data_IF_419710629084
#
_entry.id   IF_419710629084
#
_cell.length_a   1.000
_cell.length_b   1.000
_cell.length_c   1.000
_cell.angle_alpha   90.00
_cell.angle_beta   90.00
_cell.angle_gamma   90.00
#
_symmetry.space_group_name_H-M   'P 1'
#
loop_
_entity.id
_entity.type
_entity.pdbx_description
1 polymer ?
#
# COMPACT_ATOMS: atom_id res chain seq x y z
N UNK A 1 8.37 7.54 27.21
CA UNK A 1 7.72 7.92 25.58
C UNK A 1 7.23 6.94 25.38
N UNK A 2 5.52 7.25 25.23
CA UNK A 2 4.84 5.74 24.26
C UNK A 2 4.55 6.45 22.89
N UNK A 3 4.69 5.08 22.07
CA UNK A 3 4.07 5.98 20.87
C UNK A 3 3.20 4.66 20.18
N UNK A 4 2.04 5.62 19.96
CA UNK A 4 0.85 4.32 19.15
C UNK A 4 0.98 5.05 17.65
N UNK A 5 0.76 3.74 16.95
CA UNK A 5 -0.15 3.80 15.68
C UNK A 5 -1.39 3.55 15.37
N UNK A 6 -2.21 4.12 14.39
CA UNK A 6 -3.51 3.89 14.69
C UNK A 6 -4.11 4.31 12.94
N UNK A 7 -4.67 3.71 12.46
CA UNK A 7 -5.25 4.14 11.05
C UNK A 7 -6.42 5.16 11.34
N UNK A 8 -7.02 6.01 10.91
CA UNK A 8 -8.26 6.85 11.09
C UNK A 8 -8.34 8.04 9.89
N UNK A 9 -9.66 8.52 9.91
CA UNK A 9 -9.81 9.47 8.96
C UNK A 9 -9.40 10.72 9.79
N UNK A 10 -9.12 12.05 8.83
CA UNK A 10 -8.99 13.13 9.45
C UNK A 10 -10.59 13.90 9.25
N UNK A 11 -10.98 14.30 9.98
CA UNK A 11 -12.17 14.82 10.35
C UNK A 11 -12.92 16.30 10.81
N UNK A 12 -12.95 17.25 9.69
CA UNK A 12 -12.82 18.74 10.06
C UNK A 12 -11.38 19.06 10.54
N UNK A 13 -10.18 18.84 10.01
CA UNK A 13 -8.84 19.22 10.82
C UNK A 13 -8.23 18.32 11.98
N UNK A 14 -9.43 17.20 12.35
CA UNK A 14 -8.63 16.60 14.09
C UNK A 14 -8.81 15.15 13.25
N UNK A 15 -8.23 14.56 14.36
CA UNK A 15 -7.56 13.60 14.28
C UNK A 15 -8.08 13.35 15.66
N UNK A 16 -9.24 12.45 15.91
CA UNK A 16 -9.93 11.78 17.09
C UNK A 16 -8.96 10.67 17.28
N UNK A 17 -8.40 10.39 18.87
CA UNK A 17 -7.87 8.97 18.93
C UNK A 17 -8.87 8.11 19.42
N UNK A 18 -8.56 7.02 19.14
CA UNK A 18 -9.77 5.96 19.50
C UNK A 18 -9.46 5.46 20.77
N UNK A 19 -10.97 5.47 21.49
CA UNK A 19 -11.25 4.70 22.69
C UNK A 19 -9.84 3.72 23.93
N UNK A 20 -9.33 2.96 23.03
CA UNK A 20 -8.58 2.25 23.56
C UNK A 20 -6.99 3.00 23.92
N UNK A 21 -6.76 3.82 23.30
CA UNK A 21 -5.67 5.11 23.60
C UNK A 21 -5.73 6.46 24.31
N UNK A 22 -6.98 6.60 24.91
CA UNK A 22 -7.10 7.49 25.55
C UNK A 22 -7.09 7.83 26.45
N UNK A 23 -6.95 6.52 27.33
CA UNK A 23 -6.27 6.29 28.86
C UNK A 23 -5.54 6.55 28.67
N UNK A 24 -4.04 6.32 28.12
CA UNK A 24 -2.72 6.50 27.81
C UNK A 24 -2.38 8.19 27.27
N UNK A 25 -2.93 8.80 27.35
CA UNK A 25 -3.13 10.45 26.31
C UNK A 25 -3.57 11.06 27.17
N UNK A 26 -4.00 11.09 28.54
CA UNK A 26 -4.75 12.18 30.00
C UNK A 26 -4.40 13.82 29.46
N UNK A 27 -4.96 14.38 29.74
CA UNK A 27 -4.62 15.95 29.42
C UNK A 27 -4.28 16.56 30.73
N UNK A 28 -3.54 17.83 30.55
CA UNK A 28 -3.03 18.29 29.20
C UNK A 28 -1.69 17.62 28.97
N UNK A 29 -1.44 17.00 27.64
CA UNK A 29 -0.11 16.29 27.35
C UNK A 29 0.33 16.79 25.87
N UNK A 30 1.23 17.90 25.72
CA UNK A 30 1.82 17.82 24.13
C UNK A 30 2.23 16.50 23.74
N UNK A 31 2.11 16.06 22.28
CA UNK A 31 2.86 14.90 21.63
C UNK A 31 2.97 15.03 20.66
N UNK A 32 4.02 14.60 19.90
CA UNK A 32 4.37 14.74 18.68
C UNK A 32 3.57 13.46 17.05
N UNK A 33 3.24 14.14 16.73
CA UNK A 33 2.46 13.56 15.62
C UNK A 33 3.24 13.08 14.17
N UNK A 34 2.67 12.19 13.54
CA UNK A 34 3.43 11.74 12.15
C UNK A 34 2.48 11.09 11.38
N UNK A 35 1.84 12.09 10.34
CA UNK A 35 0.81 11.77 9.37
C UNK A 35 1.39 11.03 8.25
N UNK A 36 0.87 9.78 7.72
CA UNK A 36 1.24 9.16 6.56
C UNK A 36 0.31 8.93 5.47
N UNK A 37 0.00 9.47 5.02
CA UNK A 37 -0.99 9.30 3.85
C UNK A 37 -0.71 8.23 2.57
N UNK A 38 -1.91 7.17 2.97
CA UNK A 38 -1.33 6.04 1.87
C UNK A 38 -1.94 6.39 0.84
N UNK A 39 -0.71 7.27 -0.61
CA UNK A 39 -1.17 7.46 -1.76
C UNK A 39 -1.04 6.38 -2.39
N UNK A 40 -2.72 5.81 -2.80
CA UNK A 40 -2.56 4.87 -3.93
C UNK A 40 -2.60 5.55 -5.05
N UNK A 41 -1.12 5.50 -5.34
CA UNK A 41 -0.30 5.88 -6.53
C UNK A 41 -1.25 4.54 -7.39
N UNK A 42 -2.03 5.43 -8.36
CA UNK A 42 -2.77 4.26 -9.66
C UNK A 42 -1.72 3.64 -10.48
N UNK A 43 -0.32 3.31 -10.09
CA UNK A 43 0.24 2.73 -10.84
C UNK A 43 -0.30 1.31 -11.39
N UNK A 44 -1.61 1.85 -12.37
CA UNK A 44 -2.39 1.06 -13.00
C UNK A 44 -0.85 -0.39 -13.01
N UNK A 45 -1.85 -1.57 -12.21
CA UNK A 45 -0.90 -2.61 -12.46
C UNK A 45 -0.48 -3.34 -13.69
N UNK A 46 0.83 -3.12 -13.85
CA UNK A 46 1.41 -3.35 -14.86
C UNK A 46 0.52 -5.15 -15.78
N UNK A 47 0.61 -5.72 -15.13
CA UNK A 47 -0.12 -7.23 -15.03
C UNK A 47 -1.77 -6.88 -16.18
N UNK A 48 -2.24 -5.86 -14.81
CA UNK A 48 -3.56 -5.38 -15.70
C UNK A 48 -3.83 -4.67 -17.23
N UNK A 49 -2.66 -3.74 -17.19
CA UNK A 49 -2.20 -3.16 -18.88
C UNK A 49 -1.79 -3.70 -19.48
N UNK A 50 -0.88 -5.19 -19.58
CA UNK A 50 -1.02 -6.60 -20.38
C UNK A 50 -2.22 -6.94 -20.77
N UNK A 51 -3.15 -7.43 -20.04
CA UNK A 51 -3.63 -7.96 -19.95
C UNK A 51 -5.11 -7.10 -21.17
N UNK A 52 -5.06 -5.96 -20.90
CA UNK A 52 -5.71 -5.25 -21.93
C UNK A 52 -5.24 -4.76 -22.94
N UNK A 53 -3.75 -5.02 -23.10
CA UNK A 53 -2.66 -4.27 -24.08
C UNK A 53 -1.90 -5.46 -24.82
N UNK A 54 -2.22 -7.03 -24.79
CA UNK A 54 -1.23 -7.67 -24.82
C UNK A 54 -0.18 -7.33 -26.01
N UNK A 55 1.36 -7.41 -25.73
CA UNK A 55 2.19 -7.43 -26.45
C UNK A 55 2.36 -8.08 -27.58
N UNK A 56 2.44 -7.53 -29.06
CA UNK A 56 2.57 -8.15 -29.80
C UNK A 56 3.68 -8.20 -30.47
N UNK A 57 4.60 -9.31 -30.51
CA UNK A 57 5.91 -9.16 -31.09
C UNK A 57 5.99 -10.06 -32.07
N UNK A 58 6.16 -9.94 -32.82
CA UNK A 58 6.21 -10.63 -34.85
C UNK A 58 6.81 -11.91 -34.67
N UNK A 59 8.05 -11.82 -34.27
CA UNK A 59 9.01 -12.89 -34.19
C UNK A 59 9.52 -13.50 -32.30
N UNK A 60 8.04 -13.87 -32.25
CA UNK A 60 8.19 -14.93 -30.64
C UNK A 60 8.35 -15.57 -30.75
N UNK A 61 9.19 -16.59 -31.06
CA UNK A 61 8.82 -18.13 -30.49
C UNK A 61 8.80 -18.65 -29.21
N UNK A 62 7.66 -18.82 -28.47
CA UNK A 62 7.26 -19.27 -27.26
C UNK A 62 8.35 -20.53 -27.09
N UNK A 63 9.21 -20.77 -25.90
CA UNK A 63 9.97 -21.72 -25.41
C UNK A 63 8.80 -22.96 -25.34
N UNK A 64 9.05 -24.12 -25.61
CA UNK A 64 7.96 -24.74 -25.36
C UNK A 64 8.14 -25.68 -24.27
N UNK A 65 7.12 -25.93 -23.23
CA UNK A 65 7.57 -26.59 -22.39
C UNK A 65 8.08 -26.97 -21.52
N UNK A 66 8.33 -28.38 -22.53
CA UNK A 66 9.50 -29.17 -21.83
C UNK A 66 10.77 -28.39 -21.84
N UNK A 67 11.31 -27.83 -23.00
CA UNK A 67 12.52 -26.25 -22.92
C UNK A 67 12.72 -26.00 -21.48
N UNK A 68 11.45 -25.88 -20.92
CA UNK A 68 11.35 -24.45 -19.76
C UNK A 68 11.83 -25.24 -18.52
N UNK A 69 11.24 -26.77 -18.26
CA UNK A 69 11.86 -27.18 -17.33
C UNK A 69 13.13 -28.42 -17.29
N UNK A 70 13.68 -28.20 -18.60
CA UNK A 70 15.03 -29.10 -18.81
C UNK A 70 16.09 -27.91 -18.42
N UNK A 71 15.48 -26.96 -17.31
CA UNK A 71 16.94 -25.63 -17.85
C UNK A 71 17.07 -24.78 -16.44
N UNK A 72 15.97 -26.06 -15.12
CA UNK A 72 16.15 -26.03 -13.53
C UNK A 72 16.46 -27.71 -13.67
#
# INVERSE_FOLDING_TARGET
>A
MITVEFKTTIENGMIKIPEQYQQQFKQPNIVKVTLQQETVEKTGNYLQYLLEHPLNIEDLTPMKREEIYENE
#
